data_IF_944378074543
#
_entry.id   IF_944378074543
#
_cell.length_a   1.000
_cell.length_b   1.000
_cell.length_c   1.000
_cell.angle_alpha   90.00
_cell.angle_beta   90.00
_cell.angle_gamma   90.00
#
_symmetry.space_group_name_H-M   'P 1'
#
loop_
_entity.id
_entity.type
_entity.pdbx_description
1 polymer ?
#
# COMPACT_ATOMS: atom_id res chain seq x y z
N UNK A 1 59.90 -1.98 42.21
CA UNK A 1 59.13 -3.30 43.08
C UNK A 1 59.85 -4.50 42.82
N UNK A 2 60.43 -5.36 44.04
CA UNK A 2 61.15 -6.19 43.63
C UNK A 2 60.88 -7.28 45.10
N UNK A 3 60.67 -8.60 44.10
CA UNK A 3 59.93 -9.73 44.82
C UNK A 3 60.94 -10.64 44.79
N UNK A 4 61.74 -10.86 46.24
CA UNK A 4 62.78 -12.03 46.23
C UNK A 4 62.47 -13.74 45.58
N UNK A 5 60.75 -13.95 46.00
CA UNK A 5 60.25 -15.20 45.77
C UNK A 5 60.01 -14.95 44.33
N UNK A 6 60.16 -15.87 43.43
CA UNK A 6 59.72 -16.04 41.87
C UNK A 6 58.22 -16.63 42.07
N UNK A 7 57.97 -17.87 43.04
CA UNK A 7 56.64 -17.88 42.78
C UNK A 7 55.02 -17.28 43.72
N UNK A 8 55.77 -15.79 43.58
CA UNK A 8 54.71 -14.69 43.92
C UNK A 8 54.38 -13.83 43.10
N UNK A 9 53.34 -13.39 42.31
CA UNK A 9 53.55 -12.67 41.67
C UNK A 9 53.76 -11.03 41.83
N UNK A 10 54.07 -10.40 41.09
CA UNK A 10 54.43 -8.74 41.69
C UNK A 10 52.95 -7.73 40.89
N UNK A 11 52.62 -7.12 41.57
CA UNK A 11 51.06 -6.86 41.49
C UNK A 11 51.75 -5.38 41.60
N UNK A 12 51.09 -3.94 40.64
CA UNK A 12 51.49 -2.76 40.76
C UNK A 12 49.92 -2.32 40.12
N UNK A 13 49.77 -1.30 40.34
CA UNK A 13 48.56 -0.12 40.40
C UNK A 13 49.12 1.21 39.32
N UNK A 14 48.84 1.17 38.38
CA UNK A 14 49.14 2.21 37.26
C UNK A 14 48.08 3.06 37.23
N UNK A 15 47.89 4.31 37.82
CA UNK A 15 46.86 5.29 37.61
C UNK A 15 47.70 6.95 37.76
N UNK A 16 47.91 7.73 36.94
CA UNK A 16 47.78 9.31 37.60
C UNK A 16 46.04 9.98 37.71
N UNK A 17 46.23 10.10 38.51
CA UNK A 17 44.95 10.65 39.27
C UNK A 17 44.45 11.64 38.43
N UNK A 18 43.13 12.36 37.86
CA UNK A 18 42.86 13.55 37.23
C UNK A 18 41.14 13.50 37.91
N UNK A 19 40.76 14.25 38.46
CA UNK A 19 39.82 14.75 38.91
C UNK A 19 38.80 14.98 38.16
N UNK A 20 39.17 15.27 36.92
CA UNK A 20 38.52 15.30 35.26
C UNK A 20 37.73 14.29 34.70
N UNK A 21 38.92 13.03 34.80
CA UNK A 21 38.51 12.02 34.50
C UNK A 21 37.30 11.32 34.81
N UNK A 22 36.15 10.52 34.20
CA UNK A 22 35.45 9.87 34.93
C UNK A 22 35.58 8.64 35.71
N UNK A 23 36.39 7.90 35.86
CA UNK A 23 36.86 7.05 36.38
C UNK A 23 38.27 7.30 37.40
N UNK A 24 38.22 8.93 37.87
CA UNK A 24 39.70 9.08 38.22
C UNK A 24 41.16 9.12 37.92
N UNK A 25 41.12 8.70 37.22
CA UNK A 25 42.31 8.60 36.16
C UNK A 25 43.10 8.81 35.25
N UNK A 26 43.79 9.24 35.16
CA UNK A 26 44.18 10.46 33.47
C UNK A 26 44.08 9.15 32.34
N UNK A 27 43.38 9.11 31.15
CA UNK A 27 43.36 8.38 29.76
C UNK A 27 44.39 8.89 29.31
N UNK A 28 45.17 7.81 28.43
CA UNK A 28 46.27 7.71 27.94
C UNK A 28 47.73 8.02 28.64
N UNK A 29 47.87 7.48 29.80
CA UNK A 29 48.58 7.95 30.41
C UNK A 29 49.81 6.55 30.06
N UNK A 30 51.14 6.56 29.91
CA UNK A 30 51.90 5.80 29.25
C UNK A 30 53.06 5.69 30.52
N UNK A 31 53.11 3.96 31.10
CA UNK A 31 54.33 3.60 31.95
C UNK A 31 55.14 2.76 30.85
N UNK A 32 56.47 3.10 31.28
CA UNK A 32 57.41 1.98 30.75
C UNK A 32 58.48 1.39 31.95
N UNK A 33 57.58 0.16 31.92
CA UNK A 33 58.50 -1.00 33.20
C UNK A 33 59.37 -1.62 32.54
N UNK A 34 60.66 -1.57 33.17
CA UNK A 34 61.51 -2.40 33.42
C UNK A 34 62.02 -3.52 34.09
N UNK A 35 61.99 -4.50 33.43
CA UNK A 35 61.84 -5.98 34.27
C UNK A 35 63.45 -6.20 34.10
N UNK A 36 63.80 -6.72 35.13
CA UNK A 36 65.27 -7.42 35.23
C UNK A 36 65.14 -8.68 36.20
N UNK A 37 65.74 -9.74 35.57
CA UNK A 37 65.60 -11.07 35.86
C UNK A 37 66.70 -11.53 36.05
N UNK A 38 66.89 -11.75 37.28
CA UNK A 38 68.39 -11.96 37.84
C UNK A 38 68.26 -14.01 37.78
N UNK A 39 69.86 -14.67 37.60
CA UNK A 39 69.53 -16.18 37.43
C UNK A 39 70.39 -16.36 38.81
N UNK A 40 70.16 -17.54 39.65
CA UNK A 40 71.50 -17.93 40.89
C UNK A 40 72.99 -17.53 40.77
N UNK A 41 73.15 -17.37 39.33
CA UNK A 41 74.85 -17.12 39.12
C UNK A 41 75.12 -15.80 39.58
N UNK A 42 74.66 -14.56 39.15
CA UNK A 42 74.35 -13.32 39.14
C UNK A 42 74.32 -12.56 37.61
N UNK A 43 74.05 -13.28 36.72
CA UNK A 43 73.55 -13.15 35.32
C UNK A 43 72.21 -12.31 34.96
N UNK A 44 71.80 -11.03 34.85
CA UNK A 44 71.02 -10.17 34.77
C UNK A 44 70.58 -9.99 33.08
N UNK A 45 69.12 -10.59 33.02
CA UNK A 45 68.49 -10.01 31.41
C UNK A 45 67.74 -8.89 31.38
N UNK A 46 67.29 -7.95 30.92
CA UNK A 46 66.61 -6.88 30.89
C UNK A 46 65.76 -6.99 29.58
N UNK A 47 64.22 -6.51 30.08
CA UNK A 47 63.31 -6.27 28.99
C UNK A 47 62.16 -4.88 29.49
N UNK A 48 61.69 -4.61 28.78
CA UNK A 48 60.64 -3.85 29.05
C UNK A 48 59.51 -3.99 28.36
N UNK A 49 58.18 -3.29 29.18
CA UNK A 49 56.66 -3.52 28.65
C UNK A 49 56.60 -1.87 28.57
N UNK A 50 55.56 -1.66 27.50
CA UNK A 50 54.90 -0.48 27.37
C UNK A 50 53.52 -0.53 27.85
N UNK A 51 52.75 0.23 29.18
CA UNK A 51 51.59 -0.53 29.68
C UNK A 51 50.93 1.07 29.51
N UNK A 52 49.59 1.33 29.17
CA UNK A 52 48.74 2.67 28.79
C UNK A 52 47.32 2.61 29.39
N UNK A 53 47.08 3.65 29.87
CA UNK A 53 45.45 3.77 30.19
C UNK A 53 44.58 4.43 28.94
N UNK A 54 43.44 3.51 28.67
CA UNK A 54 42.58 3.16 27.77
C UNK A 54 41.40 2.76 27.97
N UNK A 55 39.87 3.80 27.63
CA UNK A 55 39.08 3.21 28.31
C UNK A 55 38.45 2.63 27.44
N UNK A 56 38.49 3.21 25.81
CA UNK A 56 37.91 1.78 24.88
C UNK A 56 38.33 0.97 25.04
N UNK A 57 40.00 0.37 24.83
CA UNK A 57 40.56 -0.67 24.68
C UNK A 57 40.35 -1.55 25.96
N UNK A 58 40.03 -1.08 27.51
CA UNK A 58 39.40 -1.64 28.78
C UNK A 58 38.39 -2.08 28.91
N UNK A 59 37.25 -1.45 27.84
CA UNK A 59 36.27 -2.04 28.27
C UNK A 59 35.79 -3.41 27.27
N UNK A 60 35.22 -4.22 28.21
CA UNK A 60 34.92 -5.66 28.37
C UNK A 60 33.40 -5.96 28.04
N UNK A 61 32.77 -4.63 28.58
CA UNK A 61 31.17 -4.95 28.59
C UNK A 61 30.75 -5.06 27.07
N UNK A 62 29.52 -5.67 26.72
CA UNK A 62 29.29 -5.52 25.61
C UNK A 62 27.97 -4.62 26.04
N UNK A 63 27.43 -3.60 24.79
CA UNK A 63 26.42 -2.95 24.57
C UNK A 63 25.07 -3.27 24.95
N UNK A 64 24.44 -3.62 25.59
CA UNK A 64 22.50 -3.79 25.84
C UNK A 64 21.82 -2.96 24.02
N UNK A 65 21.42 -4.11 23.54
CA UNK A 65 20.14 -3.31 22.33
C UNK A 65 19.07 -3.11 22.70
N UNK A 66 18.29 -2.31 22.55
CA UNK A 66 16.59 -2.03 22.68
C UNK A 66 16.40 -1.66 21.22
N UNK A 67 14.82 -1.97 21.11
CA UNK A 67 14.24 -1.49 19.42
C UNK A 67 12.62 -1.04 20.23
N UNK A 68 12.44 0.28 19.81
CA UNK A 68 11.19 0.86 19.91
C UNK A 68 11.04 0.94 18.98
N UNK A 69 9.10 1.03 18.69
CA UNK A 69 8.89 1.19 17.80
C UNK A 69 7.77 2.70 18.24
N UNK A 70 7.99 3.52 17.06
CA UNK A 70 7.20 4.74 17.30
C UNK A 70 5.86 4.92 17.17
N UNK A 71 5.47 4.88 18.61
CA UNK A 71 3.56 4.68 18.25
C UNK A 71 3.35 6.68 17.84
N UNK A 72 3.41 6.47 16.45
CA UNK A 72 2.81 7.57 15.94
C UNK A 72 1.64 7.64 14.83
N UNK A 73 0.67 8.38 14.29
CA UNK A 73 -0.20 8.26 13.43
C UNK A 73 -0.47 6.71 12.22
N UNK A 74 0.86 6.77 11.79
CA UNK A 74 0.98 5.78 10.89
C UNK A 74 1.01 4.44 11.64
N UNK A 75 1.39 4.42 12.67
CA UNK A 75 1.68 3.18 13.42
C UNK A 75 -0.11 2.72 14.06
N UNK A 76 -0.75 3.92 14.52
CA UNK A 76 -2.11 3.69 14.88
C UNK A 76 -3.23 3.39 13.72
N UNK A 77 -2.73 3.53 12.83
CA UNK A 77 -3.82 3.58 11.54
C UNK A 77 -3.25 2.00 11.09
N UNK A 78 -2.35 1.92 11.05
CA UNK A 78 -1.92 0.60 9.68
C UNK A 78 -1.12 -0.46 10.50
N UNK A 79 -0.71 -0.49 11.90
CA UNK A 79 0.22 -1.51 12.85
C UNK A 79 -0.77 -1.86 13.69
N UNK A 80 -0.81 -3.37 13.98
CA UNK A 80 -1.48 -4.29 14.82
C UNK A 80 -0.40 -4.91 15.44
N UNK A 81 -0.20 -5.15 16.78
CA UNK A 81 0.50 -6.08 17.80
C UNK A 81 -0.55 -7.61 17.62
N UNK A 82 0.16 -8.96 17.29
CA UNK A 82 -0.72 -9.87 16.53
C UNK A 82 0.32 -11.44 17.25
N UNK A 83 1.41 -11.06 18.34
CA UNK A 83 2.02 -11.29 19.53
C UNK A 83 3.30 -11.63 19.63
N UNK A 84 3.63 -12.85 19.68
CA UNK A 84 5.11 -13.09 19.91
C UNK A 84 5.95 -14.59 18.79
N UNK A 85 6.81 -14.05 18.22
CA UNK A 85 7.68 -14.78 17.94
C UNK A 85 9.07 -15.84 18.16
N UNK A 86 8.93 -17.11 18.58
CA UNK A 86 10.21 -17.96 19.77
C UNK A 86 11.35 -17.46 18.04
N UNK A 87 12.74 -17.08 18.80
CA UNK A 87 13.93 -17.31 17.90
C UNK A 87 14.70 -17.59 18.66
N UNK A 88 15.93 -18.29 18.22
CA UNK A 88 16.84 -18.95 18.49
C UNK A 88 17.89 -17.52 19.05
N UNK A 89 18.73 -17.57 20.19
CA UNK A 89 19.64 -16.25 20.56
C UNK A 89 20.88 -16.63 20.02
N UNK A 90 21.35 -17.76 19.45
CA UNK A 90 22.43 -18.66 18.88
C UNK A 90 23.47 -18.76 20.02
N UNK A 91 22.74 -19.01 21.06
CA UNK A 91 23.29 -19.86 22.60
C UNK A 91 22.47 -20.98 22.67
N UNK A 92 23.26 -21.92 23.25
CA UNK A 92 22.87 -23.56 23.52
C UNK A 92 22.71 -23.62 24.68
N UNK A 93 22.17 -24.21 25.47
CA UNK A 93 21.96 -24.33 26.87
C UNK A 93 23.21 -25.81 27.17
N UNK A 94 23.28 -26.02 28.46
CA UNK A 94 24.10 -27.15 29.18
C UNK A 94 23.63 -28.70 28.31
N UNK A 95 22.33 -29.05 28.10
CA UNK A 95 21.81 -30.37 27.12
C UNK A 95 21.87 -30.02 25.55
N UNK A 96 22.74 -29.03 24.77
CA UNK A 96 22.65 -28.76 23.28
C UNK A 96 21.20 -28.49 22.53
N UNK A 97 20.22 -28.10 23.41
CA UNK A 97 19.21 -27.02 23.09
C UNK A 97 19.64 -25.70 22.91
N UNK A 98 18.55 -25.20 21.68
CA UNK A 98 18.81 -23.54 21.47
C UNK A 98 18.38 -22.87 22.67
N UNK A 99 18.28 -21.64 22.86
CA UNK A 99 18.10 -20.65 24.19
C UNK A 99 17.51 -19.95 22.86
N UNK A 100 15.91 -20.07 23.30
CA UNK A 100 14.65 -19.20 22.51
C UNK A 100 14.39 -17.95 22.92
N UNK A 101 14.46 -17.26 22.46
CA UNK A 101 13.91 -15.52 23.05
C UNK A 101 12.41 -15.55 22.36
N UNK A 102 11.57 -14.79 22.52
CA UNK A 102 10.53 -14.39 22.23
C UNK A 102 10.62 -12.75 21.51
N UNK A 103 10.45 -12.43 20.66
CA UNK A 103 10.54 -11.73 19.73
C UNK A 103 9.04 -11.14 19.09
N UNK A 104 8.51 -9.91 19.72
CA UNK A 104 7.60 -9.24 18.98
C UNK A 104 6.99 -9.17 17.85
N UNK A 105 5.90 -9.85 17.63
CA UNK A 105 5.44 -9.39 15.86
C UNK A 105 4.27 -8.69 16.02
N UNK A 106 4.27 -7.84 14.88
CA UNK A 106 3.35 -7.14 14.44
C UNK A 106 2.71 -7.16 13.21
N UNK A 107 1.45 -7.09 12.93
CA UNK A 107 0.79 -6.78 11.29
C UNK A 107 0.92 -5.40 10.77
N UNK A 108 1.89 -5.35 9.45
CA UNK A 108 1.71 -4.05 9.16
C UNK A 108 0.36 -4.28 7.86
N UNK A 109 -0.67 -3.36 7.40
CA UNK A 109 -1.50 -3.01 6.43
C UNK A 109 -0.58 -2.05 5.57
N UNK A 110 -0.71 -2.21 4.31
CA UNK A 110 -0.16 -1.05 3.34
C UNK A 110 -1.31 -0.48 3.11
N UNK A 111 -1.06 0.97 2.75
CA UNK A 111 -1.74 2.22 2.79
C UNK A 111 -2.64 1.96 1.08
N UNK A 112 -3.31 3.00 0.91
CA UNK A 112 -3.45 3.17 -0.45
C UNK A 112 -2.69 3.28 -1.47
N UNK A 113 -1.56 3.70 -1.36
CA UNK A 113 -0.32 4.26 -2.15
C UNK A 113 0.41 2.61 -2.46
N UNK A 114 -0.19 1.69 -1.98
CA UNK A 114 0.17 0.60 -1.47
C UNK A 114 1.98 0.21 -0.44
N UNK A 115 2.40 1.25 0.11
CA UNK A 115 3.58 1.25 1.47
C UNK A 115 3.33 1.66 2.25
N UNK A 116 3.39 1.53 3.39
CA UNK A 116 3.67 1.81 4.69
C UNK A 116 4.82 1.82 5.54
N UNK A 117 5.09 3.12 5.99
CA UNK A 117 6.58 3.60 6.40
C UNK A 117 6.11 3.82 7.98
N UNK A 118 7.31 3.07 8.95
CA UNK A 118 6.85 2.84 10.15
C UNK A 118 8.33 3.23 10.90
N UNK A 119 8.25 4.11 11.82
CA UNK A 119 9.31 4.73 12.48
C UNK A 119 10.09 3.70 13.97
N UNK A 120 11.42 3.81 14.31
CA UNK A 120 12.39 2.98 15.30
C UNK A 120 12.74 3.90 15.87
N UNK A 121 12.94 3.33 16.90
CA UNK A 121 14.18 4.39 17.58
C UNK A 121 15.25 3.15 18.81
N UNK A 122 16.18 3.67 18.31
CA UNK A 122 17.10 2.58 19.51
C UNK A 122 17.32 3.61 20.33
N UNK A 123 17.15 4.40 20.77
CA UNK A 123 17.08 5.55 21.83
C UNK A 123 17.76 4.92 23.25
N UNK A 124 16.81 4.38 23.62
CA UNK A 124 16.76 3.05 24.82
C UNK A 124 17.62 1.76 25.31
N UNK A 125 18.79 1.64 23.69
CA UNK A 125 20.29 1.04 23.71
C UNK A 125 20.75 1.45 25.11
N UNK A 126 21.53 0.58 25.24
CA UNK A 126 22.77 1.48 26.52
C UNK A 126 24.00 0.72 26.63
N UNK A 127 25.09 1.30 26.86
CA UNK A 127 26.49 0.74 27.19
C UNK A 127 27.03 0.90 28.83
N UNK A 128 28.01 -0.18 29.28
CA UNK A 128 28.21 0.29 30.63
C UNK A 128 30.07 0.20 30.06
N UNK A 129 30.52 1.93 30.04
CA UNK A 129 31.64 1.99 29.65
C UNK A 129 32.17 2.91 28.74
N UNK A 130 32.04 2.84 27.32
CA UNK A 130 32.65 3.78 26.33
C UNK A 130 31.68 4.60 25.83
N UNK A 131 30.22 3.93 25.83
CA UNK A 131 29.05 4.23 24.95
C UNK A 131 28.44 3.51 24.13
N UNK A 132 27.69 4.08 23.35
CA UNK A 132 27.48 3.52 21.84
C UNK A 132 28.44 3.75 20.83
N UNK A 133 28.57 3.54 20.29
CA UNK A 133 29.37 3.99 18.99
C UNK A 133 29.03 4.15 17.50
N UNK A 134 27.78 2.36 17.67
CA UNK A 134 27.17 2.83 15.84
C UNK A 134 26.11 1.81 15.99
N UNK A 135 24.96 2.02 15.80
CA UNK A 135 23.85 0.92 15.19
C UNK A 135 23.71 0.40 13.78
N UNK A 136 23.28 -0.67 13.92
CA UNK A 136 22.93 -1.66 12.52
C UNK A 136 21.87 -2.37 12.27
N UNK A 137 21.33 -1.58 11.31
CA UNK A 137 19.28 -2.13 11.44
C UNK A 137 19.75 -3.35 10.10
N UNK A 138 19.45 -4.34 10.08
CA UNK A 138 19.04 -5.15 9.34
C UNK A 138 17.45 -5.55 8.88
N UNK A 139 17.35 -5.81 7.70
CA UNK A 139 15.59 -6.49 6.92
C UNK A 139 15.90 -7.41 6.20
N UNK A 140 15.44 -8.31 6.79
CA UNK A 140 14.92 -9.87 6.20
C UNK A 140 13.33 -10.33 5.93
N UNK A 141 13.83 -10.94 4.80
CA UNK A 141 12.36 -11.29 4.53
C UNK A 141 11.43 -10.13 3.42
N UNK A 142 11.95 -8.95 3.19
CA UNK A 142 11.69 -7.89 2.50
C UNK A 142 12.36 -7.60 0.97
N UNK A 143 12.06 -8.83 0.47
CA UNK A 143 12.38 -9.37 -0.68
C UNK A 143 13.32 -10.44 -0.83
N UNK A 144 14.51 -10.12 -2.26
CA UNK A 144 15.23 -11.63 -2.15
C UNK A 144 16.60 -11.40 -1.44
N UNK A 145 17.02 -10.07 -0.79
CA UNK A 145 18.20 -9.68 -0.47
C UNK A 145 17.78 -8.69 1.26
N UNK A 146 19.47 -9.40 1.90
CA UNK A 146 19.37 -8.78 3.11
C UNK A 146 19.35 -7.20 2.99
N UNK A 147 18.98 -6.29 3.99
CA UNK A 147 18.94 -4.59 3.32
C UNK A 147 19.60 -4.81 4.86
N UNK A 148 20.61 -3.85 4.95
CA UNK A 148 21.43 -3.27 6.19
C UNK A 148 21.95 -1.99 6.07
N UNK A 149 21.37 -1.20 7.25
CA UNK A 149 21.99 0.53 7.35
C UNK A 149 22.26 0.34 8.68
N UNK A 150 23.71 1.11 8.57
CA UNK A 150 24.22 1.69 9.39
C UNK A 150 24.19 3.40 10.10
N UNK A 151 23.99 3.38 11.04
CA UNK A 151 23.75 4.68 11.71
C UNK A 151 24.67 5.22 12.31
N UNK A 152 25.58 6.55 13.21
CA UNK A 152 26.35 6.82 14.28
C UNK A 152 25.67 6.29 15.21
N UNK A 153 26.27 6.37 16.57
CA UNK A 153 25.68 6.16 17.92
C UNK A 153 25.21 7.82 18.72
N UNK A 154 24.88 8.46 17.56
CA UNK A 154 24.48 9.96 17.85
C UNK A 154 22.63 10.33 16.79
N UNK A 155 22.78 9.41 15.99
CA UNK A 155 21.79 9.13 15.78
C UNK A 155 21.10 7.52 15.92
N UNK A 156 19.50 7.60 16.63
CA UNK A 156 18.92 6.88 17.25
C UNK A 156 17.69 6.63 17.18
N UNK A 157 17.39 7.33 15.54
CA UNK A 157 15.80 7.39 14.59
C UNK A 157 15.84 6.93 13.82
N UNK A 158 15.28 5.90 12.91
CA UNK A 158 14.95 5.33 11.65
C UNK A 158 14.57 5.18 11.14
N UNK A 159 13.51 4.88 10.06
CA UNK A 159 12.29 4.91 9.14
C UNK A 159 12.46 3.68 8.19
N UNK A 160 11.74 2.93 8.23
CA UNK A 160 11.39 1.93 7.03
C UNK A 160 10.19 1.51 6.75
N UNK A 161 10.38 1.64 5.48
CA UNK A 161 8.59 1.48 4.19
C UNK A 161 9.01 0.13 3.82
N UNK A 162 7.68 -0.55 4.19
CA UNK A 162 7.05 -1.55 4.01
C UNK A 162 6.37 -1.32 2.53
N UNK A 163 7.24 -2.76 1.51
CA UNK A 163 6.31 -2.37 0.19
C UNK A 163 5.98 -3.81 -0.28
N UNK A 164 6.68 -4.67 0.10
CA UNK A 164 6.42 -5.95 -0.42
C UNK A 164 5.24 -7.34 0.86
N UNK A 165 4.16 -7.78 0.44
CA UNK A 165 3.41 -8.63 0.99
C UNK A 165 4.29 -10.05 1.63
N UNK A 166 3.83 -9.83 2.38
CA UNK A 166 4.00 -11.32 3.02
C UNK A 166 3.16 -12.48 2.53
N UNK A 167 3.34 -13.72 2.14
CA UNK A 167 2.90 -14.41 1.56
C UNK A 167 2.72 -15.32 3.12
N UNK A 168 1.57 -16.24 3.63
CA UNK A 168 1.28 -17.42 4.56
C UNK A 168 1.76 -17.50 6.04
N UNK A 169 2.71 -17.73 6.45
CA UNK A 169 3.84 -17.87 7.34
C UNK A 169 4.68 -16.95 7.59
N UNK A 170 5.15 -16.34 6.29
CA UNK A 170 6.64 -15.93 6.06
C UNK A 170 6.09 -14.27 6.73
N UNK A 171 7.44 -14.12 7.43
CA UNK A 171 7.90 -12.53 7.85
C UNK A 171 8.64 -12.18 7.78
N UNK A 172 8.46 -10.46 7.93
CA UNK A 172 10.05 -9.45 7.65
C UNK A 172 10.01 -9.48 9.17
N UNK A 173 12.13 -9.27 9.17
CA UNK A 173 12.78 -9.87 10.50
C UNK A 173 13.28 -8.49 10.38
N UNK A 174 12.95 -7.67 10.96
CA UNK A 174 14.05 -6.32 11.86
C UNK A 174 14.71 -6.68 12.65
N UNK A 175 16.43 -6.83 12.37
CA UNK A 175 17.14 -6.75 13.82
C UNK A 175 18.00 -5.30 13.95
N UNK A 176 18.53 -5.62 14.97
CA UNK A 176 19.20 -4.31 15.69
C UNK A 176 20.59 -4.85 16.11
N UNK A 177 21.77 -4.43 15.77
CA UNK A 177 22.54 -5.34 16.51
C UNK A 177 23.31 -3.31 16.86
N UNK A 178 23.91 -3.34 17.75
CA UNK A 178 24.62 -2.14 18.87
C UNK A 178 25.47 -2.81 18.66
N UNK A 179 26.77 -1.55 18.42
CA UNK A 179 28.12 -1.73 18.42
C UNK A 179 28.74 -0.68 19.42
N UNK A 180 29.48 -0.74 20.65
CA UNK A 180 29.87 -0.06 21.28
C UNK A 180 31.53 0.50 20.48
N UNK A 181 31.88 1.64 21.65
CA UNK A 181 32.97 2.22 20.42
C UNK A 181 34.13 1.29 20.87
N UNK A 182 34.14 0.26 20.92
CA UNK A 182 35.69 -0.79 20.30
C UNK A 182 34.99 -1.64 19.33
N UNK A 183 33.76 -1.38 19.01
CA UNK A 183 33.31 -2.24 17.76
C UNK A 183 33.03 -4.07 18.42
N UNK A 184 32.81 -3.77 19.99
CA UNK A 184 31.96 -4.95 20.06
C UNK A 184 30.42 -4.95 20.40
N UNK A 185 30.12 -5.69 19.60
CA UNK A 185 28.23 -6.06 19.41
C UNK A 185 27.74 -6.70 20.45
N UNK A 186 26.44 -6.14 21.01
CA UNK A 186 25.56 -6.75 21.47
C UNK A 186 25.42 -8.35 21.37
N UNK A 187 25.41 -8.79 22.90
CA UNK A 187 25.00 -10.21 22.86
C UNK A 187 23.90 -10.86 22.42
N UNK A 188 22.96 -10.30 23.41
CA UNK A 188 21.50 -10.91 22.63
C UNK A 188 20.82 -10.48 21.60
N UNK A 189 20.20 -11.24 20.47
CA UNK A 189 19.69 -10.69 19.71
C UNK A 189 18.34 -9.94 19.98
N UNK A 190 18.41 -8.63 19.34
CA UNK A 190 16.96 -8.11 19.43
C UNK A 190 16.51 -7.85 17.92
N UNK A 191 15.08 -8.08 18.17
CA UNK A 191 14.39 -8.49 17.21
C UNK A 191 13.04 -8.27 16.85
N UNK A 192 12.36 -8.02 16.05
CA UNK A 192 11.01 -7.73 15.33
C UNK A 192 10.84 -8.39 14.18
N UNK A 193 9.39 -9.04 14.49
CA UNK A 193 8.54 -9.50 13.40
C UNK A 193 7.30 -8.87 12.88
N UNK A 194 7.39 -8.82 11.32
CA UNK A 194 6.31 -8.18 10.86
C UNK A 194 5.71 -8.93 9.79
N UNK A 195 4.72 -9.59 9.87
CA UNK A 195 3.41 -9.58 8.78
C UNK A 195 3.19 -8.50 8.21
N UNK A 196 2.89 -8.55 6.36
CA UNK A 196 2.43 -7.26 5.69
C UNK A 196 1.12 -8.32 5.17
N UNK A 197 0.54 -7.12 4.97
CA UNK A 197 -1.03 -7.28 4.45
C UNK A 197 -1.13 -6.18 3.10
N UNK A 198 -1.85 -6.42 2.44
CA UNK A 198 -2.67 -5.88 1.67
C UNK A 198 -3.60 -4.32 2.43
N UNK A 199 -3.59 -3.61 1.61
CA UNK A 199 -4.58 -2.64 2.08
C UNK A 199 -6.53 -2.94 2.38
N UNK A 200 -6.61 -4.16 1.70
CA UNK A 200 -8.00 -5.05 2.15
C UNK A 200 -8.10 -5.90 3.01
N UNK A 201 -6.84 -6.03 3.53
CA UNK A 201 -6.90 -6.94 4.87
C UNK A 201 -7.91 -6.85 5.95
N UNK A 202 -8.64 -7.68 5.75
CA UNK A 202 -9.76 -7.85 7.00
C UNK A 202 -11.23 -7.16 7.07
N UNK A 203 -11.27 -6.66 5.62
CA UNK A 203 -12.60 -5.54 4.34
C UNK A 203 -12.52 -6.76 3.80
N UNK A 204 -14.00 -6.30 3.26
CA UNK A 204 -15.20 -6.96 2.79
C UNK A 204 -16.10 -6.29 2.08
N UNK A 205 -16.33 -6.78 0.43
CA UNK A 205 -16.71 -5.83 -0.82
C UNK A 205 -18.21 -5.28 0.19
N UNK A 206 -18.23 -3.72 -0.17
CA UNK A 206 -19.45 -3.16 -0.15
C UNK A 206 -20.90 -3.98 -0.98
N UNK A 207 -22.17 -3.49 -0.10
CA UNK A 207 -23.19 -4.01 -0.42
C UNK A 207 -24.09 -2.97 -0.35
N UNK A 208 -24.70 -3.05 -1.49
CA UNK A 208 -25.81 -1.90 -1.97
C UNK A 208 -27.19 -2.75 -1.97
N UNK A 209 -27.79 -2.59 -0.82
CA UNK A 209 -29.77 -2.84 -0.69
C UNK A 209 -30.12 -1.68 -1.76
N UNK A 210 -30.48 -2.17 -3.33
CA UNK A 210 -31.38 -1.53 -4.47
C UNK A 210 -32.73 -1.05 -3.43
N UNK A 211 -33.36 0.11 -3.55
CA UNK A 211 -34.71 0.07 -3.52
C UNK A 211 -35.35 -0.60 -4.85
N UNK A 212 -35.84 -1.99 -4.93
CA UNK A 212 -36.32 -2.14 -5.95
C UNK A 212 -37.18 -0.96 -7.46
N UNK A 213 -36.32 -0.94 -8.43
CA UNK A 213 -36.89 -0.10 -9.19
C UNK A 213 -38.02 -0.70 -9.72
N UNK A 214 -38.70 -2.10 -9.41
CA UNK A 214 -40.05 -2.76 -9.88
C UNK A 214 -40.57 -1.87 -8.93
N UNK A 215 -42.25 -1.89 -9.04
CA UNK A 215 -43.05 -1.43 -8.12
C UNK A 215 -43.25 -2.91 -8.33
N UNK A 216 -44.14 -2.80 -6.24
CA UNK A 216 -44.23 -4.69 -6.14
C UNK A 216 -45.23 -5.44 -6.74
N UNK A 217 -45.57 -5.03 -8.21
CA UNK A 217 -46.41 -6.05 -9.26
C UNK A 217 -46.11 -6.05 -10.29
N UNK A 218 -44.49 -5.14 -11.02
CA UNK A 218 -44.50 -5.79 -12.00
C UNK A 218 -44.62 -5.36 -13.14
N UNK A 219 -45.24 -4.42 -13.13
CA UNK A 219 -45.86 -2.97 -14.14
C UNK A 219 -44.81 -2.81 -15.22
N UNK A 220 -44.80 -2.56 -16.29
CA UNK A 220 -44.00 -1.94 -17.47
C UNK A 220 -43.99 -0.29 -17.12
N UNK A 221 -43.05 0.30 -17.39
CA UNK A 221 -42.62 1.76 -17.35
C UNK A 221 -43.95 2.81 -17.96
N UNK A 222 -45.07 2.70 -18.06
CA UNK A 222 -46.03 3.16 -18.80
C UNK A 222 -46.42 4.25 -17.77
N UNK A 223 -45.98 4.58 -16.65
CA UNK A 223 -46.31 5.78 -15.67
C UNK A 223 -45.53 6.28 -15.08
N UNK A 224 -44.38 6.95 -15.82
CA UNK A 224 -43.10 7.72 -15.36
C UNK A 224 -43.72 9.16 -15.43
N UNK A 225 -43.91 9.73 -15.04
CA UNK A 225 -45.24 11.35 -14.87
C UNK A 225 -44.22 12.51 -15.74
N UNK A 226 -42.58 11.69 -15.58
CA UNK A 226 -41.04 12.76 -16.38
C UNK A 226 -40.19 11.51 -16.31
N UNK A 227 -39.93 11.95 -17.76
CA UNK A 227 -38.75 11.27 -18.44
C UNK A 227 -37.14 10.86 -17.42
N UNK A 228 -37.27 11.29 -16.25
CA UNK A 228 -35.97 11.24 -14.95
C UNK A 228 -36.37 10.29 -14.28
N UNK A 229 -35.19 9.15 -14.61
CA UNK A 229 -35.04 8.41 -13.11
C UNK A 229 -34.58 8.51 -12.19
N UNK A 230 -34.82 8.30 -10.99
CA UNK A 230 -33.82 8.27 -9.49
C UNK A 230 -33.50 7.21 -9.23
N UNK A 231 -32.15 6.57 -8.74
CA UNK A 231 -32.18 5.59 -8.60
C UNK A 231 -31.21 5.99 -7.23
N UNK A 232 -32.04 5.18 -6.16
CA UNK A 232 -31.31 5.10 -4.61
C UNK A 232 -31.67 4.10 -4.17
N UNK A 233 -30.60 4.18 -3.21
CA UNK A 233 -30.25 2.54 -2.64
C UNK A 233 -29.23 2.77 -0.99
N UNK A 234 -29.06 2.07 -0.30
CA UNK A 234 -28.47 2.66 1.47
C UNK A 234 -27.34 1.90 0.67
N UNK A 235 -25.85 2.71 1.30
CA UNK A 235 -24.24 2.02 1.60
C UNK A 235 -24.30 1.23 2.23
N UNK A 236 -24.02 -0.40 2.16
CA UNK A 236 -23.37 -0.66 3.50
C UNK A 236 -21.86 -0.92 3.29
N UNK A 237 -21.35 -0.09 4.01
CA UNK A 237 -20.38 -0.59 4.26
C UNK A 237 -18.77 -1.50 5.18
N UNK A 238 -18.69 -2.43 4.42
CA UNK A 238 -18.04 -3.21 5.52
C UNK A 238 -16.78 -3.45 6.02
N UNK A 239 -16.30 -1.99 5.79
CA UNK A 239 -15.15 -1.86 6.11
C UNK A 239 -14.50 -1.87 7.36
N UNK A 240 -13.22 -2.15 7.65
CA UNK A 240 -12.70 -1.92 9.15
C UNK A 240 -12.25 -0.42 9.74
N UNK A 241 -12.18 0.13 8.79
CA UNK A 241 -11.87 1.90 8.65
C UNK A 241 -13.17 2.17 9.07
N UNK A 242 -13.14 3.97 9.11
CA UNK A 242 -14.68 4.74 9.72
C UNK A 242 -14.50 5.67 8.54
N UNK A 243 -13.56 5.51 7.28
CA UNK A 243 -13.67 6.16 5.96
C UNK A 243 -14.69 6.36 5.42
N UNK A 244 -15.30 7.38 4.90
CA UNK A 244 -16.22 7.55 4.15
C UNK A 244 -15.88 7.85 2.53
N UNK A 245 -15.47 6.83 2.02
CA UNK A 245 -14.54 6.91 0.66
C UNK A 245 -15.18 6.16 -0.37
N UNK A 246 -16.69 5.25 0.14
CA UNK A 246 -17.84 4.62 -1.22
C UNK A 246 -18.00 5.52 -1.97
N UNK A 247 -17.97 5.11 -3.26
CA UNK A 247 -18.36 6.14 -4.87
C UNK A 247 -19.67 5.05 -5.12
N UNK A 248 -20.52 5.89 -5.40
CA UNK A 248 -21.77 5.40 -6.57
C UNK A 248 -21.71 6.04 -7.70
N UNK A 249 -21.44 5.32 -8.95
CA UNK A 249 -21.48 5.63 -10.33
C UNK A 249 -22.48 5.36 -10.77
N UNK A 250 -23.90 5.53 -11.99
CA UNK A 250 -24.66 5.30 -12.63
C UNK A 250 -24.61 5.67 -14.22
N UNK A 251 -24.70 5.08 -14.92
CA UNK A 251 -24.51 5.05 -16.68
C UNK A 251 -25.35 4.42 -17.34
N UNK A 252 -25.93 5.45 -18.61
CA UNK A 252 -27.07 4.64 -19.13
C UNK A 252 -26.22 4.61 -20.57
N UNK A 253 -26.37 3.17 -20.61
CA UNK A 253 -25.80 1.95 -21.99
C UNK A 253 -24.68 2.69 -22.55
N UNK A 254 -24.08 2.94 -21.52
CA UNK A 254 -22.14 3.12 -21.70
C UNK A 254 -21.52 2.60 -20.64
N UNK A 255 -20.84 1.25 -20.54
CA UNK A 255 -19.92 1.10 -19.39
C UNK A 255 -18.82 1.73 -19.88
N UNK A 256 -18.50 2.33 -20.77
CA UNK A 256 -16.84 2.28 -20.92
C UNK A 256 -16.73 3.98 -20.40
N UNK A 257 -17.65 4.82 -19.96
CA UNK A 257 -17.62 6.27 -19.04
C UNK A 257 -16.93 6.36 -17.89
N UNK A 258 -17.28 4.92 -17.13
CA UNK A 258 -16.98 5.15 -15.82
C UNK A 258 -15.31 5.40 -15.53
N UNK A 259 -14.35 4.84 -16.70
CA UNK A 259 -12.94 4.86 -16.89
C UNK A 259 -12.56 6.27 -17.78
N UNK A 260 -13.44 6.74 -18.08
CA UNK A 260 -12.78 8.56 -18.86
C UNK A 260 -12.66 9.00 -17.71
N UNK A 261 -12.29 10.44 -18.25
CA UNK A 261 -11.71 11.87 -17.37
C UNK A 261 -13.05 12.11 -17.20
N UNK A 262 -13.09 13.26 -15.77
CA UNK A 262 -13.84 13.90 -14.92
C UNK A 262 -14.88 14.65 -16.02
N UNK A 263 -13.60 15.62 -17.13
CA UNK A 263 -14.40 16.45 -17.85
C UNK A 263 -15.27 15.35 -18.53
N UNK A 264 -15.40 14.42 -19.34
CA UNK A 264 -15.99 13.56 -19.81
C UNK A 264 -17.34 13.06 -18.95
N UNK A 265 -16.97 12.60 -18.15
CA UNK A 265 -18.32 12.28 -16.85
C UNK A 265 -18.85 13.42 -16.43
N UNK A 266 -18.56 14.67 -16.20
CA UNK A 266 -19.10 16.49 -15.98
C UNK A 266 -20.07 16.42 -17.02
N UNK A 267 -19.07 16.35 -18.51
CA UNK A 267 -20.34 16.48 -19.67
C UNK A 267 -21.49 15.50 -19.95
N UNK A 268 -21.38 14.42 -19.69
CA UNK A 268 -22.05 12.99 -19.64
C UNK A 268 -23.64 13.60 -18.24
N UNK A 269 -23.12 14.04 -17.44
CA UNK A 269 -24.20 14.01 -16.32
C UNK A 269 -24.82 15.51 -16.98
N UNK A 270 -24.32 16.26 -17.42
CA UNK A 270 -25.12 17.62 -17.91
C UNK A 270 -25.97 17.07 -18.81
N UNK A 271 -25.76 16.07 -19.58
CA UNK A 271 -26.76 15.85 -20.35
C UNK A 271 -27.79 14.63 -20.03
N UNK A 272 -27.45 14.54 -18.64
CA UNK A 272 -28.41 13.03 -17.82
C UNK A 272 -28.35 12.14 -18.40
N UNK A 273 -27.05 11.26 -18.83
CA UNK A 273 -26.77 10.00 -19.60
C UNK A 273 -25.94 9.69 -18.38
N UNK A 274 -25.40 10.06 -17.13
CA UNK A 274 -24.36 9.49 -16.38
C UNK A 274 -24.58 10.19 -15.27
N UNK A 275 -24.68 9.79 -13.69
CA UNK A 275 -24.66 10.75 -12.72
C UNK A 275 -23.47 10.02 -11.54
N UNK A 276 -23.24 10.57 -10.73
CA UNK A 276 -22.30 9.94 -9.59
C UNK A 276 -22.39 10.72 -8.13
N UNK A 277 -22.54 10.28 -7.23
CA UNK A 277 -22.28 10.79 -5.84
C UNK A 277 -21.02 9.82 -4.75
N UNK A 278 -20.29 10.21 -4.17
CA UNK A 278 -18.90 9.98 -3.62
C UNK A 278 -18.98 10.55 -1.90
N UNK A 279 -18.30 9.80 -1.66
CA UNK A 279 -17.67 10.37 -0.02
C UNK A 279 -18.79 9.38 0.97
N UNK A 280 -19.52 8.54 0.84
CA UNK A 280 -20.61 7.66 1.12
C UNK A 280 -20.36 7.23 2.42
N UNK A 281 -20.75 6.79 3.40
CA UNK A 281 -20.46 6.08 4.72
C UNK A 281 -21.48 4.68 4.93
N UNK A 282 -21.06 4.28 5.70
CA UNK A 282 -22.00 3.43 6.01
C UNK A 282 -23.28 3.76 6.59
N UNK A 283 -24.65 3.10 5.96
CA UNK A 283 -26.15 3.66 6.22
C UNK A 283 -26.43 4.65 5.37
N UNK A 284 -25.44 5.21 4.40
CA UNK A 284 -25.86 7.05 3.67
C UNK A 284 -26.52 6.14 2.57
N UNK A 285 -28.02 7.57 2.39
CA UNK A 285 -28.41 7.12 1.46
C UNK A 285 -27.98 7.94 -0.12
N UNK A 286 -27.94 7.15 -0.95
CA UNK A 286 -27.52 8.56 -2.32
C UNK A 286 -28.72 8.25 -3.16
N UNK A 287 -28.47 9.30 -4.44
CA UNK A 287 -29.47 9.53 -4.93
C UNK A 287 -28.75 9.85 -6.71
N UNK A 288 -29.11 9.18 -7.34
CA UNK A 288 -28.47 9.76 -8.56
C UNK A 288 -30.01 9.53 -9.10
N UNK A 289 -29.82 10.70 -10.41
CA UNK A 289 -30.48 10.91 -11.61
C UNK A 289 -29.93 10.45 -12.88
N UNK A 290 -30.87 9.96 -13.59
CA UNK A 290 -30.86 9.94 -15.08
C UNK A 290 -32.06 10.08 -16.10
N UNK A 291 -31.45 10.52 -17.33
CA UNK A 291 -32.73 10.93 -18.06
C UNK A 291 -32.87 10.67 -19.12
N UNK A 292 -34.20 9.38 -19.49
CA UNK A 292 -34.28 8.30 -20.64
C UNK A 292 -34.94 9.62 -21.63
N UNK A 293 -35.54 10.32 -21.82
CA UNK A 293 -36.03 10.86 -22.80
C UNK A 293 -35.93 10.25 -24.38
N UNK A 294 -34.67 10.42 -24.04
CA UNK A 294 -33.82 9.97 -26.18
C UNK A 294 -33.97 8.60 -26.27
N UNK A 295 -34.62 7.54 -24.68
CA UNK A 295 -34.85 6.20 -25.09
C UNK A 295 -36.43 5.70 -25.68
N UNK A 296 -36.95 6.67 -25.68
CA UNK A 296 -38.47 6.35 -26.50
C UNK A 296 -38.32 6.51 -27.91
N UNK A 297 -38.75 5.37 -28.65
CA UNK A 297 -38.86 5.22 -30.45
C UNK A 297 -40.70 5.88 -30.42
N UNK A 298 -40.76 6.10 -31.44
CA UNK A 298 -42.68 6.43 -31.87
C UNK A 298 -42.91 5.42 -32.25
N UNK A 299 -42.87 4.18 -32.72
CA UNK A 299 -43.49 3.13 -33.36
C UNK A 299 -43.18 1.54 -32.57
N UNK A 300 -42.06 1.59 -31.96
CA UNK A 300 -41.92 0.40 -30.68
C UNK A 300 -41.26 0.85 -30.07
N UNK A 301 -41.47 0.12 -29.05
CA UNK A 301 -40.59 -0.19 -27.28
C UNK A 301 -39.30 -0.19 -27.85
N UNK A 302 -38.28 0.22 -26.87
CA UNK A 302 -36.75 0.28 -26.58
C UNK A 302 -36.37 -0.47 -25.54
N UNK A 303 -35.08 -0.82 -25.21
CA UNK A 303 -34.32 -1.00 -24.22
C UNK A 303 -33.58 -0.24 -23.96
N UNK A 304 -33.06 -0.15 -22.74
CA UNK A 304 -31.76 0.99 -22.23
C UNK A 304 -31.48 -0.31 -21.06
N UNK A 305 -30.13 0.03 -20.95
CA UNK A 305 -29.39 -0.91 -19.45
C UNK A 305 -28.94 0.23 -18.74
N UNK A 306 -29.24 0.64 -17.67
CA UNK A 306 -28.68 1.01 -16.16
C UNK A 306 -27.35 0.54 -15.47
N UNK A 307 -26.35 0.91 -15.99
CA UNK A 307 -24.62 0.11 -15.23
C UNK A 307 -24.48 1.11 -14.07
N UNK A 308 -24.19 0.23 -13.30
CA UNK A 308 -24.36 1.14 -11.76
C UNK A 308 -22.71 0.76 -11.50
N UNK A 309 -21.67 1.38 -11.03
CA UNK A 309 -20.99 1.37 -10.66
C UNK A 309 -20.92 1.56 -9.08
N UNK A 310 -19.96 0.61 -8.55
CA UNK A 310 -19.40 0.74 -6.95
C UNK A 310 -18.16 0.67 -6.51
N UNK A 311 -17.50 2.10 -5.83
CA UNK A 311 -15.66 1.80 -5.95
C UNK A 311 -15.58 2.14 -4.18
N UNK A 312 -14.90 1.70 -4.14
CA UNK A 312 -14.28 1.89 -2.53
C UNK A 312 -12.63 1.14 -2.33
N UNK A 313 -12.23 1.99 -2.29
CA UNK A 313 -10.69 1.48 -2.39
C UNK A 313 -10.24 1.08 -3.69
N UNK A 314 -9.54 -0.20 -3.55
CA UNK A 314 -9.72 -0.86 -4.97
C UNK A 314 -10.82 -1.75 -5.10
N UNK A 315 -11.56 -2.24 -4.60
CA UNK A 315 -13.54 -2.95 -4.63
C UNK A 315 -13.93 -1.80 -5.51
N UNK A 316 -14.02 -2.87 -6.81
CA UNK A 316 -15.34 -2.51 -7.93
C UNK A 316 -16.09 -3.22 -7.78
N UNK A 317 -17.72 -3.45 -7.14
CA UNK A 317 -18.75 -3.79 -7.78
C UNK A 317 -19.48 -3.23 -8.94
N UNK A 318 -19.71 -4.04 -10.34
CA UNK A 318 -20.66 -3.33 -11.43
C UNK A 318 -21.91 -4.37 -10.68
N UNK A 319 -23.02 -3.22 -11.17
CA UNK A 319 -24.54 -4.26 -11.45
C UNK A 319 -24.86 -3.19 -12.45
N UNK A 320 -26.15 -3.59 -13.13
CA UNK A 320 -26.69 -3.34 -14.22
C UNK A 320 -28.15 -3.88 -14.23
N UNK A 321 -29.26 -2.76 -14.41
CA UNK A 321 -30.44 -2.54 -14.51
C UNK A 321 -31.22 -2.49 -15.81
N UNK A 322 -31.90 -3.62 -16.12
CA UNK A 322 -32.71 -3.18 -17.47
C UNK A 322 -33.88 -2.55 -17.68
N UNK A 323 -34.09 -1.30 -18.36
CA UNK A 323 -35.04 -1.12 -18.02
C UNK A 323 -36.07 -1.13 -20.56
N UNK A 324 -37.39 -1.13 -19.68
CA UNK A 324 -38.02 -1.37 -21.02
C UNK A 324 -38.79 0.08 -20.89
N UNK A 325 -38.77 0.50 -22.29
CA UNK A 325 -39.60 1.73 -22.47
C UNK A 325 -40.41 1.56 -23.93
N UNK A 326 -42.18 1.85 -23.69
CA UNK A 326 -43.15 1.53 -24.61
C UNK A 326 -43.05 2.84 -25.67
N UNK A 327 -43.65 2.10 -27.16
CA UNK A 327 -43.88 3.28 -28.12
C UNK A 327 -44.84 4.82 -27.40
N UNK A 328 -43.71 5.99 -27.58
CA UNK A 328 -44.52 7.15 -27.17
C UNK A 328 -44.15 8.06 -29.02
N UNK A 329 -45.29 8.38 -29.29
CA UNK A 329 -45.43 9.41 -29.86
C UNK A 329 -45.02 11.02 -29.24
N UNK A 330 -44.13 11.72 -30.51
CA UNK A 330 -43.96 13.07 -30.21
C UNK A 330 -44.84 13.84 -30.18
N UNK A 331 -46.37 13.16 -29.86
CA UNK A 331 -47.25 14.45 -30.32
C UNK A 331 -47.65 14.65 -28.92
N UNK A 332 -47.34 13.90 -27.67
CA UNK A 332 -47.66 13.72 -25.98
C UNK A 332 -47.48 15.23 -25.83
N UNK A 333 -46.38 16.01 -26.40
CA UNK A 333 -46.79 17.25 -25.75
C UNK A 333 -47.58 18.87 -26.03
N UNK A 334 -48.08 18.10 -27.09
CA UNK A 334 -49.43 18.73 -27.07
C UNK A 334 -50.78 18.37 -26.17
N UNK A 335 -51.09 19.72 -24.64
CA UNK A 335 -52.17 19.37 -24.00
C UNK A 335 -53.42 20.02 -24.70
N UNK A 336 -54.51 19.33 -24.46
CA UNK A 336 -55.49 19.43 -24.81
C UNK A 336 -56.22 21.63 -25.51
N UNK A 337 -56.29 21.69 -26.13
CA UNK A 337 -56.84 22.93 -26.97
C UNK A 337 -58.64 23.21 -25.75
N UNK A 338 -58.20 24.58 -25.01
CA UNK A 338 -59.51 25.56 -25.24
C UNK A 338 -59.15 26.81 -25.11
N UNK A 339 -59.82 27.83 -25.80
CA UNK A 339 -59.03 28.83 -26.52
C UNK A 339 -59.51 30.07 -25.65
N UNK A 340 -58.54 31.02 -25.63
CA UNK A 340 -59.00 32.32 -26.60
C UNK A 340 -57.51 33.56 -26.56
N UNK A 341 -57.08 33.87 -27.81
CA UNK A 341 -56.47 35.55 -27.95
C UNK A 341 -55.01 35.43 -28.57
N UNK A 342 -54.62 35.26 -29.64
CA UNK A 342 -53.83 36.26 -30.10
C UNK A 342 -52.75 36.75 -29.16
N UNK A 343 -51.46 36.27 -29.47
CA UNK A 343 -50.03 37.03 -30.41
C UNK A 343 -48.66 36.27 -30.03
N UNK A 344 -47.95 36.29 -31.12
CA UNK A 344 -46.70 36.27 -31.35
C UNK A 344 -46.37 34.61 -31.28
N UNK A 345 -46.07 34.33 -32.45
CA UNK A 345 -44.53 33.38 -33.07
C UNK A 345 -43.28 34.08 -32.83
N UNK A 346 -42.28 33.49 -31.66
CA UNK A 346 -40.90 34.31 -31.66
C UNK A 346 -40.57 33.03 -30.39
N UNK A 347 -39.41 32.37 -30.78
CA UNK A 347 -38.23 32.36 -30.03
C UNK A 347 -38.97 31.15 -28.93
N UNK A 348 -38.01 30.14 -28.91
CA UNK A 348 -36.65 29.77 -29.34
C UNK A 348 -36.64 27.78 -29.49
N UNK A 349 -35.69 27.96 -30.85
CA UNK A 349 -35.16 26.91 -31.61
C UNK A 349 -33.84 27.16 -31.98
N UNK A 350 -32.84 26.61 -31.65
CA UNK A 350 -31.58 27.00 -32.27
C UNK A 350 -30.46 27.32 -31.34
N UNK A 351 -30.05 27.12 -30.30
CA UNK A 351 -28.64 27.04 -29.36
C UNK A 351 -27.78 25.66 -28.89
N UNK A 352 -27.91 24.74 -29.76
CA UNK A 352 -27.49 23.49 -29.93
C UNK A 352 -26.04 23.35 -30.88
N UNK A 353 -26.68 24.10 -31.96
CA UNK A 353 -25.33 23.81 -33.22
C UNK A 353 -24.72 24.26 -33.96
N UNK A 354 -24.51 25.98 -32.85
CA UNK A 354 -23.10 26.43 -33.29
C UNK A 354 -22.59 27.22 -32.46
N UNK A 355 -22.34 26.49 -31.20
CA UNK A 355 -20.95 26.55 -30.41
C UNK A 355 -20.15 25.19 -30.72
N UNK A 356 -20.98 24.17 -31.00
CA UNK A 356 -20.31 23.07 -31.92
C UNK A 356 -19.36 23.43 -32.83
N UNK A 357 -19.73 24.79 -33.65
CA UNK A 357 -18.99 24.77 -35.21
C UNK A 357 -17.94 25.74 -34.38
N UNK A 358 -18.04 26.49 -33.77
CA UNK A 358 -16.86 27.31 -32.87
C UNK A 358 -16.06 26.32 -32.30
N UNK A 359 -16.23 25.64 -31.13
CA UNK A 359 -15.10 24.80 -30.77
C UNK A 359 -14.68 23.98 -32.23
N UNK A 360 -14.88 23.52 -32.64
CA UNK A 360 -14.32 22.79 -33.62
C UNK A 360 -13.24 23.75 -34.69
N UNK A 361 -13.97 24.54 -34.83
CA UNK A 361 -13.10 25.99 -35.33
C UNK A 361 -12.04 26.23 -34.85
N UNK A 362 -12.12 26.14 -33.21
CA UNK A 362 -11.19 26.95 -32.76
C UNK A 362 -9.62 25.65 -32.51
N UNK A 363 -10.11 24.52 -32.40
CA UNK A 363 -9.47 23.61 -32.16
C UNK A 363 -8.44 23.26 -33.83
N UNK A 364 -9.19 22.92 -35.01
CA UNK A 364 -8.15 23.30 -36.32
C UNK A 364 -7.94 24.13 -36.32
N UNK A 365 -7.56 25.72 -36.06
CA UNK A 365 -6.52 26.39 -36.51
C UNK A 365 -5.59 26.03 -35.43
N UNK A 366 -5.03 25.39 -34.02
CA UNK A 366 -4.16 25.85 -33.41
C UNK A 366 -3.28 24.26 -33.86
N UNK A 367 -3.74 23.33 -34.75
CA UNK A 367 -2.82 22.68 -35.63
C UNK A 367 -2.57 22.71 -36.87
N UNK A 368 -2.36 24.21 -37.37
CA UNK A 368 -1.78 24.18 -38.51
C UNK A 368 -0.52 24.57 -38.80
N UNK A 369 0.23 24.24 -38.21
CA UNK A 369 1.75 24.36 -37.89
C UNK A 369 3.41 23.93 -37.96
N UNK A 370 2.96 22.40 -38.88
CA UNK A 370 4.21 21.68 -39.09
C UNK A 370 3.69 20.59 -40.52
N UNK A 371 4.23 20.69 -41.51
CA UNK A 371 4.92 19.99 -42.32
C UNK A 371 4.81 18.43 -42.74
N UNK A 372 4.38 18.01 -43.45
CA UNK A 372 4.50 17.08 -44.53
C UNK A 372 4.54 15.88 -44.40
N UNK A 373 3.90 15.20 -45.82
CA UNK A 373 4.19 13.77 -46.47
C UNK A 373 3.05 12.48 -46.01
N UNK A 374 2.21 12.53 -47.65
CA UNK A 374 1.48 11.72 -47.66
C UNK A 374 2.10 9.47 -47.26
N UNK A 375 0.55 9.40 -47.27
CA UNK A 375 0.89 7.78 -47.31
C UNK A 375 -0.18 7.22 -46.45
N UNK A 376 -1.12 6.70 -47.49
CA UNK A 376 -2.31 6.01 -48.00
C UNK A 376 -1.86 4.48 -47.01
N UNK A 377 -2.40 3.82 -46.47
CA UNK A 377 -2.36 2.38 -46.52
C UNK A 377 -3.67 2.04 -45.50
N UNK A 378 -4.73 1.05 -46.23
CA UNK A 378 -5.72 -0.20 -45.77
C UNK A 378 -5.64 -0.13 -44.18
N UNK A 379 -6.75 -0.97 -44.13
CA UNK A 379 -7.72 -1.46 -43.19
C UNK A 379 -7.23 -2.85 -42.95
N UNK A 380 -6.84 -3.51 -42.18
CA UNK A 380 -7.05 -4.99 -41.87
C UNK A 380 -7.86 -4.96 -40.22
N UNK A 381 -9.35 -4.93 -40.24
CA UNK A 381 -9.91 -5.84 -40.00
C UNK A 381 -9.28 -7.21 -39.05
N UNK A 382 -9.05 -7.32 -38.08
CA UNK A 382 -9.22 -8.59 -36.60
C UNK A 382 -10.40 -8.36 -36.47
N UNK A 383 -10.79 -9.34 -36.92
CA UNK A 383 -12.18 -10.59 -36.87
C UNK A 383 -11.23 -11.68 -36.00
N UNK A 384 -12.17 -11.94 -35.11
CA UNK A 384 -12.31 -13.28 -34.31
C UNK A 384 -11.79 -13.26 -32.84
N UNK A 385 -12.40 -12.54 -31.89
CA UNK A 385 -11.72 -13.19 -30.13
C UNK A 385 -13.28 -14.43 -29.82
N UNK A 386 -14.13 -14.70 -30.73
CA UNK A 386 -15.26 -15.90 -29.91
C UNK A 386 -15.19 -17.15 -30.19
N UNK A 387 -13.71 -17.49 -29.91
CA UNK A 387 -13.18 -18.80 -29.84
C UNK A 387 -12.02 -18.44 -28.99
N UNK A 388 -11.12 -17.47 -28.56
CA UNK A 388 -10.11 -18.13 -27.46
C UNK A 388 -10.29 -18.43 -26.25
N UNK A 389 -9.53 -19.58 -25.89
CA UNK A 389 -9.48 -19.52 -24.33
C UNK A 389 -9.57 -18.49 -23.45
N UNK A 390 -9.73 -18.26 -22.34
CA UNK A 390 -10.39 -16.77 -22.09
C UNK A 390 -8.72 -16.77 -21.11
N UNK A 391 -7.64 -17.93 -20.71
CA UNK A 391 -6.87 -17.79 -20.53
C UNK A 391 -5.73 -16.98 -21.14
N UNK A 392 -5.56 -17.24 -22.75
CA UNK A 392 -5.14 -16.70 -23.58
C UNK A 392 -5.34 -15.41 -24.07
N UNK A 393 -6.56 -15.12 -23.91
CA UNK A 393 -7.51 -13.95 -24.37
C UNK A 393 -6.38 -13.22 -22.74
N UNK A 394 -6.41 -13.19 -22.22
CA UNK A 394 -6.08 -12.70 -20.69
C UNK A 394 -4.01 -12.29 -20.89
N UNK A 395 -3.69 -13.61 -21.30
CA UNK A 395 -2.12 -13.47 -21.98
C UNK A 395 -1.67 -12.42 -22.52
N UNK A 396 -2.91 -12.56 -23.70
CA UNK A 396 -2.79 -11.33 -24.76
C UNK A 396 -3.02 -9.48 -24.27
N UNK A 397 -3.57 -9.99 -23.11
CA UNK A 397 -3.78 -8.14 -22.95
C UNK A 397 -2.62 -7.80 -22.01
N UNK A 398 -1.84 -8.44 -20.91
CA UNK A 398 -0.68 -8.59 -20.12
C UNK A 398 0.44 -8.51 -21.24
N UNK A 399 0.40 -8.99 -22.07
CA UNK A 399 1.92 -9.11 -23.50
C UNK A 399 1.64 -7.33 -23.44
N UNK A 400 0.29 -7.17 -24.19
CA UNK A 400 0.04 -5.64 -24.59
C UNK A 400 0.33 -5.01 -23.51
N UNK A 401 0.51 -4.79 -22.58
CA UNK A 401 0.90 -3.90 -21.55
C UNK A 401 2.32 -4.25 -21.00
N UNK A 402 3.24 -5.23 -22.32
CA UNK A 402 4.62 -5.14 -21.76
C UNK A 402 4.94 -6.33 -20.62
N UNK A 403 4.09 -7.09 -20.34
CA UNK A 403 4.69 -7.98 -19.43
C UNK A 403 5.13 -9.14 -20.71
N UNK A 404 6.37 -9.79 -20.12
CA UNK A 404 6.59 -11.32 -20.77
C UNK A 404 5.61 -12.51 -21.00
N UNK A 405 5.84 -13.21 -22.14
CA UNK A 405 4.52 -14.23 -22.42
C UNK A 405 4.52 -14.70 -20.99
N UNK A 406 5.55 -15.57 -20.77
CA UNK A 406 5.85 -16.96 -20.38
C UNK A 406 5.24 -16.00 -18.67
N UNK A 407 5.63 -15.25 -18.42
CA UNK A 407 5.10 -14.68 -16.74
C UNK A 407 3.57 -14.37 -16.62
N UNK A 408 2.97 -13.64 -17.64
CA UNK A 408 1.35 -13.06 -18.01
C UNK A 408 0.88 -14.20 -18.26
N UNK A 409 1.67 -15.79 -18.82
CA UNK A 409 0.92 -17.31 -18.71
C UNK A 409 0.59 -17.58 -17.89
N UNK A 410 1.73 -17.55 -16.78
CA UNK A 410 1.83 -17.87 -15.29
C UNK A 410 0.50 -16.94 -14.67
N UNK A 411 0.54 -15.90 -14.50
CA UNK A 411 -0.90 -14.82 -13.83
C UNK A 411 -2.03 -15.40 -14.82
N UNK A 412 -2.02 -15.71 -15.58
CA UNK A 412 -3.49 -16.18 -16.62
C UNK A 412 -3.52 -17.43 -16.00
N UNK A 413 -2.86 -18.85 -15.96
CA UNK A 413 -3.06 -19.74 -14.77
C UNK A 413 -3.64 -19.74 -13.56
N UNK A 414 -2.87 -18.94 -12.89
CA UNK A 414 -2.97 -18.82 -11.64
C UNK A 414 -4.56 -18.12 -11.35
N UNK A 415 -4.90 -17.16 -11.87
CA UNK A 415 -5.92 -16.66 -11.62
C UNK A 415 -7.03 -17.13 -12.22
N UNK A 416 -7.17 -17.80 -13.43
CA UNK A 416 -8.30 -18.60 -13.97
C UNK A 416 -8.16 -20.25 -13.06
N UNK A 417 -7.08 -20.92 -11.90
CA UNK A 417 -6.66 -22.08 -11.60
C UNK A 417 -7.85 -21.96 -10.58
N UNK A 418 -8.11 -20.58 -9.66
CA UNK A 418 -9.24 -20.43 -9.01
C UNK A 418 -10.44 -20.38 -9.48
N UNK A 419 -10.64 -19.76 -10.83
CA UNK A 419 -11.99 -19.58 -11.33
C UNK A 419 -12.51 -21.18 -11.36
N UNK A 420 -11.81 -22.06 -12.16
CA UNK A 420 -12.35 -23.71 -12.48
C UNK A 420 -12.28 -24.10 -11.26
N UNK A 421 -11.61 -24.12 -10.19
CA UNK A 421 -12.28 -24.96 -8.78
C UNK A 421 -13.29 -24.34 -8.46
N UNK A 422 -14.16 -23.21 -8.76
CA UNK A 422 -15.28 -22.52 -8.31
C UNK A 422 -16.18 -23.54 -9.38
N UNK A 423 -16.28 -23.48 -10.56
CA UNK A 423 -17.13 -24.34 -11.57
C UNK A 423 -17.71 -25.82 -11.28
N UNK A 424 -16.54 -26.58 -10.27
CA UNK A 424 -16.19 -27.81 -10.02
C UNK A 424 -17.62 -28.32 -8.78
N UNK A 425 -17.70 -27.10 -7.70
CA UNK A 425 -18.48 -27.21 -6.81
C UNK A 425 -19.59 -27.04 -6.55
N UNK A 426 -20.48 -26.08 -7.73
CA UNK A 426 -21.66 -25.38 -8.23
C UNK A 426 -22.22 -27.15 -8.76
N UNK A 427 -21.90 -28.13 -8.90
CA UNK A 427 -22.80 -29.03 -9.97
C UNK A 427 -22.57 -30.30 -9.69
N UNK A 428 -23.34 -31.00 -8.42
CA UNK A 428 -23.52 -32.67 -8.31
C UNK A 428 -24.10 -32.69 -7.09
N UNK A 429 -25.58 -32.82 -7.06
CA UNK A 429 -26.04 -33.53 -6.16
C UNK A 429 -27.48 -32.82 -5.47
#
# INVERSE_FOLDING_TARGET
MHSPDSSQPATAIFCVPDENAELGCKIDAEWRIWLFLHDSYGNTRITNISVYTNDINADSTPPEAHIEIVEDSSFADFVEFVGYQQTPTGKQDENGNWIMVDSPKYRVRLSDTGDTSIRFSSANSSDIGTGIGKFTWSVNGDGDNVQSYELPGSQVEWTYTFRNLTAGENTIMVELTVYDKRDQRNEEPTRVFFEVVGEMFGDAAPEVQFDSIATADGESFNGLESDIINITGTVVDNDASADCDVKVEASLDDLTIFDKSDGIKTAQKALGRFDWQEGLCDGDQYFLTLNISHKYLETEGNVGVIHIRLTEGAYVVDDQITLYTVPRSNEEQGGNEEGSGDTSALMFAGIGALLLIAVLGVTMMFMRGRSGSDQQDSVESFGGVEQMDPVEAYVQQLVAQGYDEQMARQYATQYYAQYYSQQNKGGGG
#
